data_IF_566486635387
#
_entry.id   IF_566486635387
#
_cell.length_a   1.000
_cell.length_b   1.000
_cell.length_c   1.000
_cell.angle_alpha   90.00
_cell.angle_beta   90.00
_cell.angle_gamma   90.00
#
_symmetry.space_group_name_H-M   'P 1'
#
loop_
_entity.id
_entity.type
_entity.pdbx_description
1 polymer ?
#
# COMPACT_ATOMS: atom_id res chain seq x y z
N UNK A 1 20.30 -24.35 -2.82
CA UNK A 1 20.20 -23.31 -1.34
C UNK A 1 18.85 -22.64 -2.13
N UNK A 2 17.83 -22.93 -1.79
CA UNK A 2 16.69 -21.61 -1.41
C UNK A 2 16.95 -19.87 -2.27
N UNK A 3 16.65 -19.82 -3.33
CA UNK A 3 16.62 -18.49 -3.24
C UNK A 3 15.81 -17.54 -2.38
N UNK A 4 16.85 -16.47 -1.52
CA UNK A 4 16.11 -15.98 -0.35
C UNK A 4 16.16 -14.36 -1.21
N UNK A 5 14.77 -13.79 -1.15
CA UNK A 5 14.18 -12.22 -1.66
C UNK A 5 13.93 -11.50 -0.58
N UNK A 6 14.20 -10.51 -0.30
CA UNK A 6 14.38 -9.76 0.64
C UNK A 6 12.94 -8.32 0.65
N UNK A 7 12.35 -8.47 0.96
CA UNK A 7 11.03 -7.03 0.39
C UNK A 7 10.39 -6.46 1.41
N UNK A 8 10.06 -5.32 0.43
CA UNK A 8 9.97 -4.29 1.08
C UNK A 8 8.45 -3.62 1.13
N UNK A 9 7.97 -3.37 1.88
CA UNK A 9 6.27 -2.49 1.97
C UNK A 9 6.41 -1.34 2.83
N UNK A 10 6.17 -0.39 1.73
CA UNK A 10 5.84 1.07 2.34
C UNK A 10 4.78 2.13 1.57
N UNK A 11 3.85 2.29 2.45
CA UNK A 11 3.27 3.48 1.88
C UNK A 11 3.56 4.86 2.04
N UNK A 12 4.43 5.26 1.04
CA UNK A 12 5.36 6.38 0.95
C UNK A 12 4.64 7.64 0.99
N UNK A 13 2.98 8.08 0.88
CA UNK A 13 2.13 9.00 1.12
C UNK A 13 2.64 10.15 -0.16
N UNK A 14 2.35 9.85 -1.19
CA UNK A 14 3.14 10.57 -2.39
C UNK A 14 4.30 11.46 -1.97
N UNK A 15 5.38 11.34 -1.09
CA UNK A 15 6.32 12.12 -0.68
C UNK A 15 5.95 13.11 -0.09
N UNK A 16 4.74 13.54 0.53
CA UNK A 16 4.43 14.81 1.27
C UNK A 16 4.92 15.06 2.73
N UNK A 17 5.58 13.53 2.98
CA UNK A 17 5.48 13.42 4.79
C UNK A 17 4.50 13.51 5.47
N UNK A 18 5.58 13.59 7.27
CA UNK A 18 4.43 13.71 8.07
C UNK A 18 3.02 14.39 8.42
N UNK A 19 2.09 14.87 9.34
CA UNK A 19 1.42 16.01 9.75
C UNK A 19 0.14 15.63 8.68
N UNK A 20 -1.05 16.10 8.98
CA UNK A 20 -2.33 16.00 8.59
C UNK A 20 -2.12 16.02 6.57
N UNK A 21 -2.74 15.54 6.32
CA UNK A 21 -3.42 14.65 4.81
C UNK A 21 -4.08 16.35 4.35
N UNK A 22 -3.73 17.31 3.07
CA UNK A 22 -3.57 18.22 3.26
C UNK A 22 -4.78 18.23 2.10
N UNK A 23 -5.92 19.34 1.60
CA UNK A 23 -7.25 19.14 0.71
C UNK A 23 -6.13 19.23 -0.71
N UNK A 24 -4.86 19.77 -0.72
CA UNK A 24 -4.42 20.08 -1.75
C UNK A 24 -3.18 19.56 -1.90
N UNK A 25 -2.84 18.24 -1.50
CA UNK A 25 -1.49 17.30 -0.64
C UNK A 25 -0.62 17.31 -2.48
N UNK A 26 -1.22 17.09 -3.41
CA UNK A 26 -0.62 17.26 -4.69
C UNK A 26 0.41 18.43 -4.87
N UNK A 27 0.34 19.58 -4.27
CA UNK A 27 1.17 20.66 -4.19
C UNK A 27 2.50 20.49 -3.19
N UNK A 28 2.02 19.69 -2.50
CA UNK A 28 3.13 19.49 -1.29
C UNK A 28 4.23 17.90 -1.54
N UNK A 29 4.11 17.73 -3.06
CA UNK A 29 5.04 16.23 -3.21
C UNK A 29 6.35 17.27 -3.17
N UNK A 30 7.31 16.57 -2.34
CA UNK A 30 8.54 16.98 -2.32
C UNK A 30 9.51 15.93 -2.65
N UNK A 31 10.20 16.45 -4.08
CA UNK A 31 11.53 15.82 -4.62
C UNK A 31 12.68 15.53 -3.89
N UNK A 32 12.84 16.65 -2.99
CA UNK A 32 13.99 16.12 -1.90
C UNK A 32 13.48 14.94 -1.14
N UNK A 33 12.22 14.95 -0.34
CA UNK A 33 11.50 13.43 0.17
C UNK A 33 12.18 12.43 -0.56
N UNK A 34 11.11 12.72 -1.70
CA UNK A 34 11.20 11.66 -2.74
C UNK A 34 12.88 10.85 -3.06
N UNK A 35 14.28 11.56 -3.27
CA UNK A 35 15.34 11.41 -3.41
C UNK A 35 15.83 10.70 -2.01
N UNK A 36 15.29 11.15 -1.04
CA UNK A 36 15.65 10.40 0.42
C UNK A 36 14.56 9.35 0.44
N UNK A 37 14.16 8.67 0.23
CA UNK A 37 13.14 7.49 0.16
C UNK A 37 13.78 6.87 -0.27
N UNK A 38 14.22 6.80 -1.79
CA UNK A 38 15.01 6.06 -3.06
C UNK A 38 15.86 5.81 -2.09
N UNK A 39 16.98 7.17 -1.94
CA UNK A 39 18.72 6.72 -1.27
C UNK A 39 18.23 5.41 0.24
N UNK A 40 16.66 5.69 1.18
CA UNK A 40 16.72 4.89 2.41
C UNK A 40 16.68 3.35 1.81
N UNK A 41 15.36 2.87 0.87
CA UNK A 41 15.76 1.56 0.04
C UNK A 41 16.61 1.40 -0.73
N UNK A 42 17.49 2.23 -1.14
CA UNK A 42 18.60 1.72 -1.65
C UNK A 42 19.53 1.41 -1.03
N UNK A 43 19.83 1.26 0.43
CA UNK A 43 20.48 0.87 1.79
C UNK A 43 20.01 -0.43 1.77
N UNK A 44 18.63 -0.75 1.74
CA UNK A 44 18.08 -2.01 2.25
C UNK A 44 18.55 -3.10 1.46
N UNK A 45 18.76 -2.69 0.57
CA UNK A 45 19.16 -3.99 -0.70
C UNK A 45 18.16 -4.97 -1.02
N UNK A 46 16.85 -4.46 -1.12
CA UNK A 46 15.92 -5.25 -1.11
C UNK A 46 15.48 -5.00 -2.61
N UNK A 47 14.93 -6.65 -2.96
CA UNK A 47 14.72 -7.59 -4.27
C UNK A 47 13.27 -6.86 -4.59
N UNK A 48 12.32 -6.94 -3.90
CA UNK A 48 11.20 -6.69 -4.77
C UNK A 48 10.49 -5.39 -3.54
N UNK A 49 9.77 -4.37 -4.03
CA UNK A 49 9.80 -3.11 -2.85
C UNK A 49 7.84 -3.03 -3.72
N UNK A 50 7.25 -2.72 -2.53
CA UNK A 50 5.72 -2.74 -2.93
C UNK A 50 5.43 -1.59 -2.03
N UNK A 51 5.23 -0.44 -3.07
CA UNK A 51 4.51 1.08 -2.70
C UNK A 51 3.14 1.39 -2.21
N UNK A 52 2.25 1.94 -1.67
CA UNK A 52 1.26 2.61 -1.70
C UNK A 52 1.46 3.79 -1.77
N UNK A 53 0.13 4.52 -1.63
CA UNK A 53 0.41 6.25 -1.73
C UNK A 53 1.04 6.91 -3.40
N UNK A 54 0.95 6.22 -4.65
CA UNK A 54 2.06 6.70 -5.33
C UNK A 54 1.34 7.57 -5.94
N UNK A 55 1.84 8.39 -6.44
CA UNK A 55 1.05 9.88 -7.47
C UNK A 55 2.11 10.07 -8.53
N UNK A 56 1.13 9.75 -10.11
CA UNK A 56 1.96 10.06 -10.78
C UNK A 56 0.83 11.83 -11.49
N UNK A 57 1.50 12.65 -11.78
CA UNK A 57 0.83 14.00 -11.61
C UNK A 57 1.67 14.98 -12.93
N UNK A 58 0.68 15.16 -13.84
CA UNK A 58 1.49 16.78 -15.08
C UNK A 58 0.72 17.71 -14.78
N UNK A 59 1.11 18.64 -14.37
CA UNK A 59 0.74 19.58 -14.33
C UNK A 59 1.56 21.20 -14.83
N UNK A 60 1.31 21.65 -15.57
CA UNK A 60 1.87 22.88 -16.04
C UNK A 60 3.46 22.52 -16.92
N UNK A 61 2.89 21.53 -17.51
CA UNK A 61 4.09 20.90 -18.61
C UNK A 61 5.25 20.22 -18.04
N UNK A 62 5.09 19.91 -16.56
CA UNK A 62 6.16 19.15 -15.54
C UNK A 62 5.13 18.29 -15.09
N UNK A 63 6.19 16.72 -15.13
CA UNK A 63 5.60 15.72 -14.64
C UNK A 63 6.47 15.07 -13.07
N UNK A 64 5.17 14.78 -12.44
CA UNK A 64 5.83 14.02 -11.21
C UNK A 64 5.66 12.94 -11.01
N UNK A 65 6.86 12.02 -10.69
CA UNK A 65 5.89 10.53 -11.37
C UNK A 65 6.95 9.49 -10.27
N UNK A 66 6.46 10.07 -8.86
CA UNK A 66 6.80 9.36 -7.60
C UNK A 66 7.56 7.85 -7.89
N UNK A 67 7.23 6.88 -8.53
CA UNK A 67 7.44 5.29 -8.97
C UNK A 67 8.40 5.76 -9.96
N UNK A 68 8.30 6.30 -10.90
CA UNK A 68 8.83 6.16 -11.62
C UNK A 68 10.44 6.79 -11.17
N UNK A 69 10.79 7.97 -10.81
CA UNK A 69 11.68 8.73 -9.86
C UNK A 69 12.42 7.67 -8.91
N UNK A 70 11.72 6.98 -8.70
CA UNK A 70 12.34 6.00 -7.55
C UNK A 70 13.10 4.81 -8.30
N UNK A 71 12.49 4.59 -9.37
CA UNK A 71 12.77 3.46 -10.09
C UNK A 71 14.04 3.63 -11.10
N UNK A 72 14.08 4.82 -11.75
CA UNK A 72 15.01 5.21 -12.24
C UNK A 72 16.50 5.79 -10.89
N UNK A 73 15.97 6.27 -9.98
CA UNK A 73 17.26 6.58 -8.56
C UNK A 73 17.64 4.77 -8.81
N UNK A 74 17.09 3.72 -8.16
CA UNK A 74 17.38 2.55 -7.57
C UNK A 74 18.03 1.59 -9.26
N UNK A 75 17.52 1.83 -10.37
CA UNK A 75 17.97 1.21 -11.21
C UNK A 75 17.09 -0.34 -11.79
N UNK A 76 15.88 -0.31 -11.68
CA UNK A 76 14.74 -1.45 -10.91
C UNK A 76 13.75 -1.64 -12.02
N UNK A 77 13.43 -2.53 -12.44
CA UNK A 77 12.05 -2.45 -13.35
C UNK A 77 10.53 -1.76 -12.62
N UNK A 78 9.81 -1.52 -12.74
CA UNK A 78 8.94 -0.64 -12.23
C UNK A 78 7.05 -1.29 -13.12
N UNK A 79 6.33 -1.98 -12.10
CA UNK A 79 4.70 -1.50 -12.52
C UNK A 79 3.91 -0.78 -11.82
N UNK A 80 2.82 -0.12 -12.25
CA UNK A 80 2.08 1.05 -11.57
C UNK A 80 1.11 0.23 -12.06
N UNK A 81 -0.06 0.59 -10.92
CA UNK A 81 -1.18 0.64 -10.94
C UNK A 81 -2.13 1.38 -10.30
N UNK A 82 -2.75 2.34 -11.11
CA UNK A 82 -3.40 3.72 -11.15
C UNK A 82 -4.92 2.98 -10.39
N UNK A 83 -5.55 3.48 -9.50
CA UNK A 83 -6.63 3.08 -9.16
C UNK A 83 -7.60 4.70 -9.04
N UNK A 84 -7.01 5.91 -8.80
CA UNK A 84 -8.22 6.78 -8.96
C UNK A 84 -7.39 7.89 -10.58
N UNK A 85 -8.16 8.46 -10.91
CA UNK A 85 -7.60 9.79 -11.55
C UNK A 85 -8.64 11.10 -11.05
N UNK A 86 -7.62 11.49 -10.63
CA UNK A 86 -8.28 13.23 -10.43
C UNK A 86 -7.84 14.55 -11.66
N UNK A 87 -8.78 15.90 -11.65
CA UNK A 87 -8.30 17.06 -11.64
C UNK A 87 -6.98 17.28 -10.68
N UNK A 88 -5.93 18.11 -10.91
CA UNK A 88 -5.10 18.83 -10.66
C UNK A 88 -6.21 20.43 -10.54
N UNK A 89 -6.07 21.28 -9.22
CA UNK A 89 -6.41 22.22 -9.70
C UNK A 89 -6.06 23.29 -8.72
N UNK A 90 -5.11 24.45 -8.97
CA UNK A 90 -5.09 25.31 -8.43
C UNK A 90 -5.55 27.02 -8.59
N UNK A 91 -5.89 27.44 -8.05
CA UNK A 91 -6.29 28.50 -7.59
C UNK A 91 -7.70 28.62 -8.55
N UNK A 92 -8.62 27.68 -8.74
CA UNK A 92 -9.92 27.19 -9.01
C UNK A 92 -9.47 26.84 -10.53
N UNK A 93 -8.58 26.75 -11.22
CA UNK A 93 -8.41 26.03 -12.28
C UNK A 93 -7.98 24.90 -12.67
N UNK A 94 -8.44 23.83 -13.63
CA UNK A 94 -7.79 22.91 -13.75
C UNK A 94 -6.36 22.80 -14.29
N UNK A 95 -5.51 22.71 -13.81
CA UNK A 95 -3.92 22.97 -14.47
C UNK A 95 -3.36 21.85 -15.11
N UNK A 96 -4.08 20.75 -14.73
CA UNK A 96 -3.35 18.96 -14.80
C UNK A 96 -4.25 18.14 -14.70
N UNK A 97 -3.88 16.85 -14.67
CA UNK A 97 -4.26 15.36 -14.20
C UNK A 97 -2.99 14.94 -13.32
N UNK A 98 -3.79 13.92 -12.42
CA UNK A 98 -2.90 13.38 -11.91
C UNK A 98 -4.11 11.85 -11.44
N UNK A 99 -2.55 11.08 -11.09
CA UNK A 99 -3.60 9.71 -11.17
C UNK A 99 -3.07 8.79 -9.62
N UNK A 100 -3.32 7.97 -8.79
CA UNK A 100 -2.72 7.88 -7.78
C UNK A 100 -3.10 6.23 -8.03
N UNK A 101 -2.07 5.65 -6.58
CA UNK A 101 -2.32 3.81 -7.15
C UNK A 101 -1.37 3.37 -6.07
N UNK A 102 -1.07 2.06 -6.37
CA UNK A 102 0.51 1.10 -5.82
C UNK A 102 0.93 0.75 -6.75
N UNK A 103 2.31 0.73 -6.64
CA UNK A 103 3.68 0.54 -7.61
C UNK A 103 4.75 -0.81 -7.01
N UNK A 104 4.99 -1.70 -7.51
CA UNK A 104 5.86 -3.00 -7.55
C UNK A 104 6.90 -2.58 -8.23
N UNK A 105 8.21 -2.42 -7.77
CA UNK A 105 9.47 -2.06 -7.91
C UNK A 105 10.09 -3.28 -8.02
N UNK A 106 11.21 -3.92 -8.54
CA UNK A 106 11.86 -5.24 -8.68
C UNK A 106 13.13 -5.27 -9.47
N UNK A 107 14.19 -5.75 -9.06
CA UNK A 107 15.34 -5.96 -9.08
C UNK A 107 15.27 -6.93 -10.11
N UNK A 108 14.33 -8.20 -9.52
CA UNK A 108 14.09 -9.77 -10.74
C UNK A 108 12.90 -9.22 -11.56
N UNK A 109 13.20 -9.44 -12.96
CA UNK A 109 12.62 -9.27 -13.99
C UNK A 109 10.94 -9.54 -13.55
N UNK A 110 10.11 -8.83 -13.85
CA UNK A 110 8.47 -8.53 -13.73
C UNK A 110 7.54 -8.98 -15.10
N UNK A 111 7.49 -10.31 -15.04
CA UNK A 111 7.22 -10.85 -15.80
C UNK A 111 5.70 -10.79 -16.94
N UNK A 112 4.66 -10.87 -15.76
CA UNK A 112 3.62 -9.99 -15.89
C UNK A 112 3.29 -9.31 -15.19
N UNK A 113 1.89 -8.12 -15.13
CA UNK A 113 1.70 -7.25 -13.96
C UNK A 113 -0.55 -7.58 -14.23
N UNK A 114 -0.86 -7.28 -13.72
CA UNK A 114 -2.28 -7.12 -14.19
C UNK A 114 -2.76 -5.99 -12.22
N UNK A 115 -3.67 -5.12 -12.37
CA UNK A 115 -3.99 -4.16 -11.36
C UNK A 115 -5.66 -4.74 -11.40
N UNK A 116 -6.45 -5.32 -9.94
CA UNK A 116 -7.19 -5.27 -9.90
C UNK A 116 -7.91 -4.32 -8.99
N UNK A 117 -9.20 -3.78 -9.40
CA UNK A 117 -10.01 -2.98 -8.75
C UNK A 117 -10.51 -3.56 -7.78
N UNK A 118 -10.72 -3.22 -6.19
CA UNK A 118 -10.88 -3.34 -5.27
C UNK A 118 -12.22 -3.33 -4.58
N UNK A 119 -13.65 -3.85 -4.11
CA UNK A 119 -15.03 -3.37 -4.17
C UNK A 119 -15.23 -2.11 -3.23
N UNK A 120 -15.78 -1.48 -3.08
CA UNK A 120 -16.94 -0.50 -2.67
C UNK A 120 -17.77 -1.01 -1.92
N UNK A 121 -18.14 -0.67 -0.27
CA UNK A 121 -18.96 -1.02 0.25
C UNK A 121 -20.58 -0.84 -0.70
N UNK A 122 -21.96 -1.40 -0.16
CA UNK A 122 -22.73 -1.04 -1.01
C UNK A 122 -23.10 0.49 -0.41
N UNK A 123 -24.13 1.21 -1.50
CA UNK A 123 -24.36 1.96 -1.16
C UNK A 123 -25.35 2.46 0.16
N UNK A 124 -26.06 1.12 0.16
CA UNK A 124 -27.06 1.44 1.85
C UNK A 124 -26.51 1.13 2.54
N UNK A 125 -25.34 0.30 2.55
CA UNK A 125 -24.37 -0.02 3.81
C UNK A 125 -24.07 1.32 4.87
N UNK A 126 -23.68 1.04 6.05
CA UNK A 126 -22.60 2.06 6.56
C UNK A 126 -21.35 1.56 6.62
N UNK A 127 -20.62 3.07 6.59
CA UNK A 127 -19.48 3.27 6.53
C UNK A 127 -18.98 2.49 7.40
N UNK A 128 -18.89 2.93 9.11
CA UNK A 128 -19.06 1.80 10.36
C UNK A 128 -20.55 1.97 10.79
N UNK A 129 -20.50 0.47 11.73
CA UNK A 129 -21.72 0.07 12.36
C UNK A 129 -21.84 1.23 13.44
N UNK A 130 -23.24 1.50 13.71
CA UNK A 130 -23.87 2.40 14.53
C UNK A 130 -23.20 1.87 16.29
N UNK A 131 -22.63 3.11 16.46
CA UNK A 131 -21.87 3.16 17.63
C UNK A 131 -20.63 2.46 17.72
N UNK A 132 -20.30 2.10 16.43
CA UNK A 132 -18.43 2.09 16.93
C UNK A 132 -17.75 3.56 17.51
N UNK A 133 -16.56 3.21 17.79
CA UNK A 133 -15.70 4.15 18.38
C UNK A 133 -15.20 5.13 16.86
N UNK A 134 -15.92 5.80 16.06
CA UNK A 134 -15.44 6.10 14.92
C UNK A 134 -16.47 7.48 14.27
N UNK A 135 -16.22 8.68 13.47
CA UNK A 135 -16.69 9.84 13.51
C UNK A 135 -18.12 9.53 12.29
N UNK A 136 -17.56 8.36 11.48
CA UNK A 136 -18.92 8.05 10.39
C UNK A 136 -19.07 6.85 10.82
N UNK A 137 -19.37 6.15 11.95
CA UNK A 137 -20.27 5.31 12.50
C UNK A 137 -21.81 5.45 12.33
N UNK A 138 -22.85 4.95 11.77
CA UNK A 138 -24.34 4.83 11.26
C UNK A 138 -24.33 5.94 10.05
N UNK A 139 -23.42 6.51 9.39
CA UNK A 139 -23.33 7.33 8.05
C UNK A 139 -23.41 6.57 7.07
N UNK A 140 -24.47 6.37 6.42
CA UNK A 140 -24.79 5.23 4.99
C UNK A 140 -23.51 6.19 4.30
N UNK A 141 -23.07 4.62 3.26
CA UNK A 141 -22.29 4.60 2.39
C UNK A 141 -22.31 5.61 1.49
N UNK A 142 -23.84 6.40 0.78
CA UNK A 142 -24.28 6.75 -0.13
C UNK A 142 -24.01 8.59 0.67
N UNK A 143 -24.08 8.89 1.41
CA UNK A 143 -23.84 9.84 1.92
C UNK A 143 -22.62 10.57 2.59
N UNK A 144 -21.48 9.33 2.73
CA UNK A 144 -19.93 9.65 3.11
C UNK A 144 -19.47 10.74 2.01
N UNK A 145 -18.70 11.40 2.42
CA UNK A 145 -17.57 12.16 1.42
C UNK A 145 -16.71 11.22 0.35
N UNK A 146 -16.14 11.87 -0.42
CA UNK A 146 -15.59 11.30 -1.47
C UNK A 146 -14.03 10.98 -1.03
N UNK A 147 -13.57 11.74 0.21
CA UNK A 147 -12.46 10.96 0.95
C UNK A 147 -12.51 9.70 1.73
N UNK A 148 -13.86 9.17 1.95
CA UNK A 148 -14.54 8.08 2.38
C UNK A 148 -14.61 7.21 1.48
N UNK A 149 -14.93 7.49 0.25
CA UNK A 149 -15.21 6.97 -0.90
C UNK A 149 -14.23 6.47 -2.13
N UNK A 150 -13.02 6.35 -1.45
CA UNK A 150 -12.05 6.34 -2.21
C UNK A 150 -11.79 4.87 -3.32
N UNK A 151 -11.45 5.06 -4.41
CA UNK A 151 -11.16 3.72 -5.28
C UNK A 151 -9.98 2.73 -4.61
N UNK A 152 -10.23 1.65 -4.38
CA UNK A 152 -9.25 0.62 -3.91
C UNK A 152 -8.43 -0.19 -5.07
N UNK A 153 -7.34 -0.58 -5.35
CA UNK A 153 -6.80 -1.50 -6.08
C UNK A 153 -5.74 -2.47 -5.29
N UNK A 154 -5.79 -3.77 -5.96
CA UNK A 154 -4.92 -4.78 -5.71
C UNK A 154 -3.77 -4.92 -6.88
N UNK A 155 -2.62 -4.10 -6.78
CA UNK A 155 -1.67 -4.42 -8.46
C UNK A 155 -0.57 -6.30 -8.32
N UNK A 156 -1.14 -6.75 -8.94
CA UNK A 156 -0.52 -8.20 -9.15
C UNK A 156 0.86 -8.21 -9.71
N UNK A 157 1.87 -8.94 -9.62
CA UNK A 157 2.91 -9.07 -10.65
C UNK A 157 4.07 -10.55 -10.04
N UNK A 158 4.00 -11.10 -11.17
CA UNK A 158 4.65 -12.27 -11.35
C UNK A 158 6.23 -11.91 -11.57
N UNK A 159 7.06 -12.70 -10.48
CA UNK A 159 8.32 -12.46 -10.35
C UNK A 159 8.91 -13.18 -9.62
N UNK A 160 9.66 -14.38 -10.54
CA UNK A 160 10.73 -15.27 -10.29
C UNK A 160 9.50 -16.21 -10.47
N UNK A 161 9.30 -17.26 -9.41
CA UNK A 161 8.51 -18.03 -8.81
C UNK A 161 7.09 -17.66 -7.93
N UNK A 162 6.95 -16.79 -7.81
CA UNK A 162 6.33 -15.72 -6.67
C UNK A 162 5.61 -14.59 -7.49
N UNK A 163 3.71 -15.17 -6.94
CA UNK A 163 2.88 -13.92 -7.19
C UNK A 163 2.98 -13.11 -6.82
N UNK A 164 3.41 -11.80 -6.61
CA UNK A 164 3.47 -10.67 -5.65
C UNK A 164 2.57 -9.70 -5.59
N UNK A 165 1.81 -9.55 -4.83
CA UNK A 165 0.77 -8.20 -4.52
C UNK A 165 1.13 -7.05 -3.56
N UNK A 166 0.67 -5.81 -4.44
CA UNK A 166 0.58 -4.65 -3.53
C UNK A 166 -0.86 -4.19 -3.46
N UNK A 167 -1.37 -3.71 -2.16
CA UNK A 167 -3.04 -3.25 -1.81
C UNK A 167 -2.56 -1.96 -0.98
N UNK A 168 -3.35 -1.15 -1.10
CA UNK A 168 -3.70 0.02 0.07
C UNK A 168 -5.12 -0.16 0.39
N UNK A 169 -5.76 -0.84 1.52
CA UNK A 169 -7.25 -0.72 1.74
C UNK A 169 -8.13 0.46 1.89
N UNK A 170 -9.00 0.75 2.15
CA UNK A 170 -9.99 1.84 2.87
C UNK A 170 -9.74 1.97 3.70
N UNK A 171 -9.12 3.25 4.62
CA UNK A 171 -8.53 3.67 5.55
C UNK A 171 -10.01 3.86 6.36
N UNK A 172 -11.30 3.50 6.17
CA UNK A 172 -12.68 4.07 6.79
C UNK A 172 -13.12 2.76 6.15
N UNK A 173 -14.04 2.06 7.10
CA UNK A 173 -15.16 1.28 7.00
C UNK A 173 -14.45 -0.46 6.93
N UNK A 174 -14.69 -1.16 8.23
CA UNK A 174 -14.81 -2.36 8.75
C UNK A 174 -15.19 -3.23 7.37
N UNK A 175 -16.50 -3.16 7.40
CA UNK A 175 -17.36 -3.66 6.14
C UNK A 175 -16.80 -3.68 4.59
N UNK A 176 -16.15 -2.69 4.51
CA UNK A 176 -15.50 -2.23 3.20
C UNK A 176 -14.24 -3.12 3.32
N UNK A 177 -13.30 -2.85 4.16
CA UNK A 177 -12.23 -4.08 4.19
C UNK A 177 -12.11 -5.11 4.37
N UNK A 178 -13.50 -5.93 4.70
CA UNK A 178 -13.84 -7.00 4.61
C UNK A 178 -14.13 -7.41 2.91
N UNK A 179 -14.88 -6.53 2.03
CA UNK A 179 -15.32 -7.09 0.82
C UNK A 179 -13.82 -7.18 -0.12
N UNK A 180 -13.05 -6.06 0.55
CA UNK A 180 -11.50 -5.87 0.00
C UNK A 180 -10.67 -7.13 0.04
N UNK A 181 -10.38 -7.55 1.41
CA UNK A 181 -9.75 -9.02 1.37
C UNK A 181 -10.16 -9.83 1.21
N UNK A 182 -11.72 -10.04 1.01
CA UNK A 182 -12.27 -11.37 0.23
C UNK A 182 -11.71 -11.24 -1.19
N UNK A 183 -11.68 -10.78 -1.76
CA UNK A 183 -11.77 -9.77 -3.09
C UNK A 183 -10.25 -10.10 -3.52
N UNK A 184 -9.63 -9.47 -2.39
CA UNK A 184 -7.95 -9.66 -2.64
C UNK A 184 -7.32 -10.99 -2.63
N UNK A 185 -7.97 -12.48 -1.52
CA UNK A 185 -7.81 -13.74 -1.85
C UNK A 185 -8.31 -14.37 -3.38
N UNK A 186 -9.41 -14.10 -3.54
CA UNK A 186 -9.95 -14.36 -5.18
C UNK A 186 -8.84 -14.06 -6.03
N UNK A 187 -8.76 -13.00 -5.95
CA UNK A 187 -7.71 -12.61 -6.84
C UNK A 187 -6.26 -13.08 -7.42
N UNK A 188 -5.41 -13.21 -5.77
CA UNK A 188 -4.55 -14.60 -6.28
C UNK A 188 -5.28 -15.97 -6.56
N UNK A 189 -6.30 -16.40 -6.43
CA UNK A 189 -6.73 -17.40 -6.94
C UNK A 189 -6.02 -18.77 -6.17
N UNK A 190 -5.20 -19.71 -7.19
CA UNK A 190 -4.58 -20.83 -6.87
C UNK A 190 -2.95 -20.50 -7.09
N UNK A 191 -2.58 -19.21 -7.14
CA UNK A 191 -1.71 -18.75 -6.78
C UNK A 191 -0.32 -19.30 -5.60
N UNK A 192 0.36 -19.69 -6.06
CA UNK A 192 0.96 -20.44 -5.03
C UNK A 192 2.35 -20.93 -5.63
N UNK A 193 3.84 -20.00 -5.02
CA UNK A 193 3.77 -19.45 -4.16
C UNK A 193 3.11 -17.67 -3.97
N UNK A 194 2.55 -17.24 -3.30
CA UNK A 194 2.31 -16.03 -3.14
C UNK A 194 2.79 -14.80 -2.16
N UNK A 195 2.73 -13.40 -2.20
CA UNK A 195 3.33 -12.82 -1.56
C UNK A 195 2.13 -11.25 -1.64
N UNK A 196 1.46 -11.21 -0.18
CA UNK A 196 0.81 -9.80 -0.51
C UNK A 196 1.62 -8.98 0.81
N UNK A 197 2.07 -7.71 0.14
CA UNK A 197 2.61 -6.60 0.55
C UNK A 197 1.41 -5.18 1.11
N UNK A 198 1.36 -4.47 1.70
CA UNK A 198 0.73 -3.29 1.75
C UNK A 198 0.07 -3.19 3.19
N UNK A 199 -0.33 -1.63 2.79
CA UNK A 199 -1.11 -1.27 4.17
C UNK A 199 -2.66 -1.55 3.72
N UNK A 200 -3.50 -2.28 4.87
CA UNK A 200 -4.61 -3.23 4.96
C UNK A 200 -5.76 -2.03 5.68
N UNK A 201 -5.12 -0.98 6.61
CA UNK A 201 -5.55 -0.09 7.25
C UNK A 201 -6.40 -0.39 8.08
N UNK A 202 -5.89 -1.75 8.60
CA UNK A 202 -6.68 -3.10 9.95
C UNK A 202 -5.41 -3.81 10.49
N UNK A 203 -5.40 -3.97 11.58
CA UNK A 203 -4.74 -4.82 12.18
C UNK A 203 -4.69 -6.15 11.92
N UNK A 204 -3.68 -7.15 12.25
CA UNK A 204 -3.79 -8.31 11.54
C UNK A 204 -5.20 -9.25 12.05
N UNK A 205 -5.39 -9.08 12.97
CA UNK A 205 -6.40 -9.63 13.80
C UNK A 205 -7.65 -9.41 13.54
N UNK A 206 -7.79 -8.55 13.18
CA UNK A 206 -9.22 -7.38 12.71
C UNK A 206 -10.02 -8.94 11.96
N UNK A 207 -11.00 -8.40 12.32
CA UNK A 207 -12.47 -9.25 11.31
C UNK A 207 -12.41 -8.86 10.32
N UNK A 208 -12.15 -7.95 9.79
CA UNK A 208 -12.03 -7.70 8.32
C UNK A 208 -10.65 -8.11 7.44
N UNK A 209 -9.85 -8.90 8.18
CA UNK A 209 -8.88 -9.58 7.28
C UNK A 209 -9.19 -10.81 7.71
N UNK A 210 -9.71 -11.48 8.53
CA UNK A 210 -10.12 -12.85 8.11
C UNK A 210 -10.07 -14.11 7.31
N UNK A 211 -10.31 -13.22 6.19
CA UNK A 211 -10.11 -14.04 4.71
C UNK A 211 -8.18 -14.66 4.65
N UNK A 212 -7.47 -13.77 5.49
CA UNK A 212 -6.22 -14.23 5.17
C UNK A 212 -5.70 -15.44 6.14
N UNK A 213 -6.70 -15.68 6.97
CA UNK A 213 -6.39 -16.39 8.15
C UNK A 213 -5.62 -17.86 7.97
N UNK A 214 -5.50 -18.08 6.55
CA UNK A 214 -4.38 -19.51 6.23
C UNK A 214 -3.38 -19.14 5.12
N UNK A 215 -3.26 -17.30 5.58
CA UNK A 215 -1.40 -17.01 5.35
C UNK A 215 -1.13 -17.00 6.17
N UNK A 216 0.52 -17.07 5.94
CA UNK A 216 1.61 -16.61 7.49
C UNK A 216 1.60 -15.36 7.26
N UNK A 217 1.72 -14.46 8.08
CA UNK A 217 1.75 -13.82 9.04
C UNK A 217 3.29 -13.36 9.26
N UNK A 218 4.11 -12.24 8.49
CA UNK A 218 5.59 -12.61 8.48
C UNK A 218 6.33 -11.82 9.79
N UNK A 219 4.99 -11.27 10.29
CA UNK A 219 5.85 -11.21 11.53
C UNK A 219 5.34 -11.94 13.11
N UNK A 220 6.44 -12.24 13.37
CA UNK A 220 7.08 -13.53 14.46
C UNK A 220 6.33 -12.87 15.91
N UNK A 221 5.92 -11.18 16.11
CA UNK A 221 5.68 -10.87 16.76
C UNK A 221 3.88 -11.04 17.55
N UNK A 222 3.07 -11.06 18.65
CA UNK A 222 1.68 -11.09 18.37
C UNK A 222 1.51 -10.10 17.68
N UNK A 223 -0.84 -9.99 17.11
CA UNK A 223 -0.66 -8.71 16.84
C UNK A 223 -0.99 -7.55 17.53
N UNK A 224 -0.55 -7.62 18.51
CA UNK A 224 -0.78 -6.24 19.90
C UNK A 224 0.70 -6.37 19.78
N UNK A 225 1.57 -6.36 19.44
CA UNK A 225 2.71 -6.30 20.08
C UNK A 225 3.33 -4.45 19.37
N UNK A 226 4.00 -3.28 20.43
CA UNK A 226 4.25 -2.52 20.09
C UNK A 226 5.38 -2.64 18.89
N UNK A 227 6.36 -3.55 18.92
CA UNK A 227 7.03 -4.19 17.79
C UNK A 227 6.68 -3.86 16.00
N UNK A 228 5.17 -3.91 16.08
CA UNK A 228 4.54 -4.04 14.37
C UNK A 228 3.89 -2.50 14.52
N UNK A 229 4.02 -1.87 15.44
CA UNK A 229 3.65 -0.30 14.94
C UNK A 229 4.43 0.28 13.71
N UNK A 230 3.70 0.45 12.52
CA UNK A 230 4.51 1.06 11.29
C UNK A 230 4.04 2.15 11.12
N UNK A 231 3.22 3.06 11.87
CA UNK A 231 2.64 4.53 11.91
C UNK A 231 3.57 5.09 13.01
N UNK A 232 3.42 6.71 12.70
CA UNK A 232 3.95 7.60 13.22
C UNK A 232 2.72 8.20 14.71
N UNK A 233 1.65 7.42 14.22
CA UNK A 233 0.64 7.62 15.35
C UNK A 233 0.25 6.79 15.96
N UNK A 234 0.85 5.26 15.97
CA UNK A 234 0.74 4.07 16.53
C UNK A 234 -0.23 3.15 15.94
N UNK A 235 -0.20 2.72 15.02
CA UNK A 235 -1.06 1.69 14.16
C UNK A 235 -0.39 0.74 14.10
N UNK A 236 -1.02 -0.73 13.61
CA UNK A 236 -0.66 -2.03 13.02
C UNK A 236 -0.81 -2.17 11.83
N UNK A 237 -1.01 -1.52 10.78
CA UNK A 237 -1.87 -1.84 9.66
C UNK A 237 -0.87 -1.78 8.20
N UNK A 238 0.45 -1.54 8.05
CA UNK A 238 1.53 -2.64 6.93
C UNK A 238 1.56 -3.99 7.37
N UNK A 239 1.32 -5.00 6.37
CA UNK A 239 1.40 -6.30 6.86
C UNK A 239 2.30 -6.77 5.60
N UNK A 240 3.23 -8.21 5.70
CA UNK A 240 3.59 -8.74 4.63
C UNK A 240 3.22 -10.43 4.68
N UNK A 241 2.04 -10.57 4.45
CA UNK A 241 1.51 -12.06 3.70
C UNK A 241 1.62 -12.63 3.03
N UNK A 242 2.03 -14.59 3.83
CA UNK A 242 2.46 -15.32 2.77
C UNK A 242 1.83 -16.59 2.33
N UNK A 243 1.30 -16.65 1.14
CA UNK A 243 0.51 -18.11 1.04
C UNK A 243 1.61 -19.24 -0.03
N UNK A 244 1.83 -20.19 1.07
CA UNK A 244 3.24 -21.30 0.60
C UNK A 244 4.48 -20.70 0.23
N UNK A 245 4.90 -19.97 0.75
CA UNK A 245 6.30 -19.20 0.97
C UNK A 245 6.03 -18.98 2.57
N UNK A 246 7.91 -19.11 2.64
CA UNK A 246 8.29 -18.94 4.27
C UNK A 246 9.01 -17.85 4.09
N UNK A 247 8.56 -17.10 5.56
CA UNK A 247 8.90 -15.54 5.41
C UNK A 247 9.95 -16.21 6.98
N UNK A 248 11.04 -15.57 6.98
CA UNK A 248 12.02 -15.26 7.91
C UNK A 248 12.22 -14.56 8.78
N UNK A 249 11.29 -13.76 9.18
CA UNK A 249 11.08 -12.62 9.90
C UNK A 249 10.61 -11.76 9.43
N UNK A 250 10.04 -10.11 10.18
CA UNK A 250 9.57 -8.62 9.71
C UNK A 250 9.85 -8.06 10.23
N UNK A 251 10.53 -7.30 10.22
CA UNK A 251 10.40 -5.84 11.07
C UNK A 251 10.20 -4.88 10.76
N UNK A 252 9.70 -3.35 11.45
CA UNK A 252 9.41 -2.66 11.07
C UNK A 252 10.71 -1.31 11.01
N UNK A 253 10.97 -0.77 10.20
CA UNK A 253 12.00 0.18 10.07
C UNK A 253 12.34 1.53 10.48
N UNK A 254 11.56 1.96 11.62
CA UNK A 254 11.42 3.22 12.55
C UNK A 254 12.83 4.03 12.46
N UNK A 255 14.12 3.93 11.88
CA UNK A 255 15.41 4.67 11.30
C UNK A 255 14.84 5.59 10.24
N UNK A 256 13.90 5.41 9.22
CA UNK A 256 13.07 5.76 7.95
C UNK A 256 12.69 7.33 8.46
N UNK A 257 12.71 7.51 9.86
CA UNK A 257 11.93 8.86 10.19
C UNK A 257 10.74 9.75 9.72
N UNK A 258 11.04 10.81 9.19
CA UNK A 258 9.52 11.40 8.80
C UNK A 258 9.56 11.32 7.64
N UNK A 259 9.77 10.72 6.40
CA UNK A 259 9.90 10.69 4.93
C UNK A 259 8.27 10.10 4.74
N UNK A 260 7.53 9.78 5.94
CA UNK A 260 6.60 9.10 5.78
C UNK A 260 6.03 9.76 7.61
N UNK A 261 4.68 9.20 7.29
CA UNK A 261 3.76 8.91 8.63
C UNK A 261 3.33 7.33 8.44
N UNK A 262 3.95 6.26 7.83
CA UNK A 262 4.36 5.55 7.48
C UNK A 262 5.67 4.77 7.86
N UNK A 263 6.26 4.00 8.55
CA UNK A 263 7.33 2.86 8.23
C UNK A 263 7.56 2.02 7.47
N UNK A 264 8.49 1.85 6.73
CA UNK A 264 8.57 1.03 5.81
C UNK A 264 8.82 -0.83 6.79
N UNK A 265 8.20 -1.75 5.90
CA UNK A 265 8.50 -3.14 6.85
C UNK A 265 9.10 -3.75 5.75
N UNK A 266 10.02 -4.42 6.30
CA UNK A 266 10.67 -5.35 5.44
C UNK A 266 10.92 -6.96 5.65
N UNK A 267 10.79 -7.67 5.12
CA UNK A 267 10.80 -9.50 5.39
C UNK A 267 11.77 -10.17 4.42
N UNK A 268 12.41 -11.37 4.85
CA UNK A 268 13.23 -12.20 3.66
C UNK A 268 12.15 -13.45 3.58
N UNK A 269 12.15 -13.44 2.42
CA UNK A 269 11.14 -14.65 1.92
C UNK A 269 11.95 -15.90 1.03
N UNK A 270 11.84 -17.19 1.35
CA UNK A 270 11.77 -18.07 0.49
C UNK A 270 11.07 -19.03 -0.22
N UNK A 271 11.60 -19.33 -1.70
CA UNK A 271 10.14 -20.32 -2.17
C UNK A 271 10.77 -21.56 -2.12
N UNK A 272 10.52 -22.59 -1.54
CA UNK A 272 10.92 -23.96 -1.32
C UNK A 272 11.15 -24.41 -3.03
#
# INVERSE_FOLDING_TARGET
>A
MAATLRVVSWNIRAAIGTGPFPDRWWSRIDADRLREIGAFISALDADVIALQEVAVISRNAELVDNAGDLARQLGIELRYGAVRTFAVTDAGETTGVGTFGNAILSRRPIRSARTVALPQAPTDALVEPQGAAHPAAGIRYADAPDSIREPRCLLLAEIDALTVGTAHFSHVGSGERLLQSQRTVEAFGDATPALLLGDLNAAIDAAELAPFASWTDGFTEPASDPARISTDDGWRIDHVLAHDASVHGCRVLREAGDLSDHFPIEAEISVA
#
